data_IF_134001712201
#
_entry.id   IF_134001712201
#
_cell.length_a   1.000
_cell.length_b   1.000
_cell.length_c   1.000
_cell.angle_alpha   90.00
_cell.angle_beta   90.00
_cell.angle_gamma   90.00
#
_symmetry.space_group_name_H-M   'P 1'
#
loop_
_entity.id
_entity.type
_entity.pdbx_description
1 polymer ?
#
# COMPACT_ATOMS: atom_id res chain seq x y z
N UNK A 1 -3.37 4.47 10.21
CA UNK A 1 -2.28 3.79 10.55
C UNK A 1 -1.83 3.13 11.79
N UNK A 2 -1.52 3.92 12.57
CA UNK A 2 -1.34 3.40 14.53
C UNK A 2 -2.65 2.04 14.85
N UNK A 3 -3.41 2.37 14.25
CA UNK A 3 -4.53 1.30 14.92
C UNK A 3 -4.27 -0.06 14.32
N UNK A 4 -3.73 -0.20 13.39
CA UNK A 4 -3.35 -1.24 12.53
C UNK A 4 -2.34 -2.07 12.35
N UNK A 5 -0.98 -1.02 12.75
CA UNK A 5 0.25 -1.68 13.11
C UNK A 5 1.11 -0.41 13.97
N UNK A 6 1.95 -1.18 14.18
CA UNK A 6 3.24 -0.60 15.49
C UNK A 6 3.84 0.39 14.55
N UNK A 7 4.17 1.20 14.99
CA UNK A 7 5.17 2.61 14.50
C UNK A 7 5.84 2.57 15.31
N UNK A 8 7.19 3.69 14.90
CA UNK A 8 7.98 4.05 15.86
C UNK A 8 8.07 5.55 15.24
N UNK A 9 9.29 6.35 15.59
CA UNK A 9 9.57 7.53 15.74
C UNK A 9 10.08 7.61 13.55
N UNK A 10 11.20 6.51 13.17
CA UNK A 10 11.41 6.23 11.77
C UNK A 10 10.58 5.88 10.93
N UNK A 11 9.25 5.23 11.49
CA UNK A 11 8.34 4.67 10.58
C UNK A 11 7.24 6.29 10.33
N UNK A 12 7.23 6.74 11.77
CA UNK A 12 6.18 8.18 11.26
C UNK A 12 6.50 9.17 10.68
N UNK A 13 8.27 9.74 10.22
CA UNK A 13 8.68 10.40 9.76
C UNK A 13 8.49 10.16 8.53
N UNK A 14 8.53 8.63 7.39
CA UNK A 14 8.55 8.33 6.29
C UNK A 14 6.98 8.44 6.05
N UNK A 15 5.91 8.07 6.82
CA UNK A 15 4.98 8.21 6.83
C UNK A 15 4.05 9.66 6.69
N UNK A 16 5.02 10.54 7.38
CA UNK A 16 4.64 11.74 7.25
C UNK A 16 5.52 12.79 6.31
N UNK A 17 6.42 11.82 5.65
CA UNK A 17 6.71 12.84 3.86
C UNK A 17 6.13 12.40 3.23
N UNK A 18 6.07 11.01 3.39
CA UNK A 18 5.99 10.33 1.83
C UNK A 18 4.02 9.80 1.67
N UNK A 19 3.32 10.03 2.65
CA UNK A 19 1.65 10.07 2.62
C UNK A 19 1.04 11.11 2.61
N UNK A 20 0.16 11.16 2.22
CA UNK A 20 -0.46 10.41 0.93
C UNK A 20 0.07 10.14 -0.35
N UNK A 21 0.82 9.07 -0.91
CA UNK A 21 1.91 8.81 -2.07
C UNK A 21 2.32 7.33 -2.33
N UNK A 22 3.23 7.07 -3.39
CA UNK A 22 4.14 5.69 -3.84
C UNK A 22 4.65 5.28 -3.00
N UNK A 23 4.19 5.06 -1.61
CA UNK A 23 4.57 4.65 -0.43
C UNK A 23 4.15 3.51 0.00
N UNK A 24 4.57 2.19 -0.08
CA UNK A 24 4.00 1.32 0.83
C UNK A 24 5.21 0.68 1.97
N UNK A 25 4.77 0.54 3.32
CA UNK A 25 5.42 -0.22 4.45
C UNK A 25 5.05 -1.14 5.04
N UNK A 26 5.84 -1.92 5.07
CA UNK A 26 5.45 -3.36 5.45
C UNK A 26 6.02 -3.26 7.09
N UNK A 27 4.71 -3.97 7.85
CA UNK A 27 4.88 -3.21 9.38
C UNK A 27 4.34 -4.27 10.18
N UNK A 28 4.76 -4.30 11.44
CA UNK A 28 4.36 -5.42 12.15
C UNK A 28 2.41 -4.91 12.62
N UNK A 29 1.78 -6.09 12.60
CA UNK A 29 0.27 -5.48 12.71
C UNK A 29 0.11 -5.85 14.08
N UNK A 30 -0.53 -4.75 14.44
CA UNK A 30 -1.17 -4.60 16.41
C UNK A 30 -1.84 -5.97 16.51
N UNK A 31 -1.77 -6.29 17.82
CA UNK A 31 -2.46 -7.83 18.34
C UNK A 31 -3.96 -8.24 17.91
N UNK A 32 -4.71 -6.77 17.87
CA UNK A 32 -6.04 -7.07 17.38
C UNK A 32 -6.57 -7.62 16.23
N UNK A 33 -5.24 -7.15 15.26
CA UNK A 33 -5.77 -7.19 13.74
C UNK A 33 -5.26 -8.92 13.38
N UNK A 34 -6.59 -9.44 12.88
CA UNK A 34 -7.06 -10.25 12.40
C UNK A 34 -6.16 -11.27 11.86
N UNK A 35 -5.19 -12.59 12.30
CA UNK A 35 -4.45 -13.18 11.45
C UNK A 35 -4.26 -12.89 9.85
N UNK A 36 -5.68 -13.14 9.41
CA UNK A 36 -6.07 -13.84 8.59
C UNK A 36 -5.57 -12.12 7.22
N UNK A 37 -5.71 -11.29 7.67
CA UNK A 37 -5.26 -9.69 7.21
C UNK A 37 -3.72 -10.12 6.85
N UNK A 38 -2.76 -10.63 7.53
CA UNK A 38 -1.31 -10.71 7.29
C UNK A 38 -1.08 -11.39 7.05
N UNK A 39 -1.90 -12.91 6.42
CA UNK A 39 -1.63 -13.98 5.95
C UNK A 39 -0.86 -14.98 6.81
N UNK A 40 -1.00 -14.49 8.37
CA UNK A 40 -0.70 -15.48 9.43
C UNK A 40 1.19 -15.07 9.35
N UNK A 41 1.46 -13.72 8.99
CA UNK A 41 3.15 -13.41 8.74
C UNK A 41 3.17 -12.54 9.99
N UNK A 42 2.15 -11.56 10.38
CA UNK A 42 1.89 -10.97 11.70
C UNK A 42 2.39 -9.47 10.98
N UNK A 43 2.53 -9.25 9.98
CA UNK A 43 2.75 -8.26 9.19
C UNK A 43 2.42 -7.88 7.79
N UNK A 44 1.87 -6.56 7.75
CA UNK A 44 1.25 -5.83 6.74
C UNK A 44 1.60 -4.71 5.76
N UNK A 45 1.58 -4.51 4.72
CA UNK A 45 1.67 -3.44 3.90
C UNK A 45 0.55 -2.22 3.94
N UNK A 46 0.98 -1.65 4.37
CA UNK A 46 0.33 -0.11 4.54
C UNK A 46 0.38 1.01 3.64
N UNK A 47 -0.15 1.35 2.88
CA UNK A 47 -0.29 2.53 2.21
C UNK A 47 -2.00 3.66 2.23
N UNK A 48 -1.23 4.86 2.19
CA UNK A 48 -2.04 6.18 1.83
C UNK A 48 -2.14 6.27 0.68
N UNK A 49 -3.33 6.10 -0.46
CA UNK A 49 -3.69 6.95 -1.86
C UNK A 49 -3.23 8.36 -2.06
N UNK A 50 -2.75 8.47 -2.86
CA UNK A 50 -2.58 10.34 -3.41
C UNK A 50 -4.16 10.63 -3.61
N UNK A 51 -5.03 9.13 -4.28
CA UNK A 51 -6.18 9.71 -4.77
C UNK A 51 -7.30 10.25 -4.11
N UNK A 52 -7.44 11.14 -4.05
CA UNK A 52 -8.82 12.03 -3.15
C UNK A 52 -9.76 10.92 -3.31
N UNK A 53 -10.46 10.42 -4.63
CA UNK A 53 -11.77 9.58 -4.76
C UNK A 53 -11.45 8.34 -4.48
N UNK A 54 -10.25 7.75 -3.78
CA UNK A 54 -9.68 6.30 -2.68
C UNK A 54 -10.05 6.52 -1.25
N UNK A 55 -9.29 7.82 -1.33
CA UNK A 55 -9.07 8.52 0.15
C UNK A 55 -10.66 8.48 0.71
N UNK A 56 -11.71 8.95 0.24
CA UNK A 56 -12.81 9.75 0.10
C UNK A 56 -13.94 8.17 0.41
N UNK A 57 -13.42 7.22 -0.81
CA UNK A 57 -13.75 5.55 -0.69
C UNK A 57 -13.88 5.10 0.44
N UNK A 58 -12.47 5.21 1.35
CA UNK A 58 -12.28 4.39 2.31
C UNK A 58 -12.88 5.18 3.70
N UNK A 59 -13.05 6.42 3.53
CA UNK A 59 -13.63 7.10 4.66
C UNK A 59 -14.78 6.68 4.62
N UNK A 60 -15.94 6.57 3.34
CA UNK A 60 -17.34 5.74 3.45
C UNK A 60 -17.48 5.04 4.07
N UNK A 61 -16.55 4.09 4.06
CA UNK A 61 -16.42 2.58 4.31
C UNK A 61 -16.18 2.39 5.94
N UNK A 62 -15.55 3.13 6.34
CA UNK A 62 -15.02 3.84 7.23
C UNK A 62 -14.09 2.56 8.12
N UNK A 63 -13.42 2.00 6.88
CA UNK A 63 -12.27 0.80 7.40
C UNK A 63 -11.30 0.71 6.67
N UNK A 64 -9.95 0.50 6.60
CA UNK A 64 -9.05 0.18 5.70
C UNK A 64 -9.72 -0.70 4.46
N UNK A 65 -9.20 -0.45 3.78
CA UNK A 65 -9.31 -1.83 2.11
C UNK A 65 -8.51 -2.87 2.46
N UNK A 66 -8.48 -4.04 2.16
CA UNK A 66 -7.39 -4.59 1.41
C UNK A 66 -7.19 -4.61 0.31
N UNK A 67 -6.74 -4.12 -0.90
CA UNK A 67 -6.16 -3.60 -2.23
C UNK A 67 -4.96 -4.90 -3.14
N UNK A 68 -5.37 -5.93 -3.62
CA UNK A 68 -4.42 -6.80 -4.59
C UNK A 68 -4.29 -5.88 -5.87
N UNK A 69 -3.66 -6.43 -6.57
CA UNK A 69 -3.08 -5.78 -7.85
C UNK A 69 -4.63 -6.30 -8.48
N UNK A 70 -5.05 -5.97 -9.54
CA UNK A 70 -6.23 -6.10 -10.74
C UNK A 70 -5.71 -7.40 -11.57
N UNK A 71 -5.31 -8.44 -11.62
CA UNK A 71 -4.88 -9.39 -12.62
C UNK A 71 -5.25 -10.48 -12.14
N UNK A 72 -4.88 -11.55 -12.98
CA UNK A 72 -4.88 -12.96 -12.48
C UNK A 72 -3.40 -13.21 -11.61
N UNK A 73 -3.47 -14.47 -11.50
CA UNK A 73 -1.92 -14.87 -11.06
C UNK A 73 -1.63 -15.03 -12.01
N UNK A 74 -0.30 -14.36 -12.38
CA UNK A 74 1.40 -14.61 -13.38
C UNK A 74 0.80 -13.25 -14.46
N UNK A 75 -0.27 -12.69 -14.45
CA UNK A 75 -0.57 -11.75 -15.39
C UNK A 75 -0.19 -10.02 -15.38
N UNK A 76 0.16 -9.60 -16.10
CA UNK A 76 0.38 -8.02 -16.20
C UNK A 76 -1.48 -7.23 -15.52
N UNK A 77 -1.05 -6.52 -14.30
CA UNK A 77 -1.97 -5.64 -13.78
C UNK A 77 -2.98 -5.13 -15.32
N UNK A 78 -4.50 -4.85 -14.89
CA UNK A 78 -4.80 -3.99 -15.79
C UNK A 78 -4.79 -2.83 -15.56
N UNK A 79 -4.72 -1.64 -16.59
CA UNK A 79 -4.14 -0.30 -16.57
C UNK A 79 -5.71 0.49 -16.69
N UNK A 80 -6.53 -0.16 -17.16
CA UNK A 80 -8.30 0.46 -17.59
C UNK A 80 -9.29 -0.26 -16.71
N UNK A 81 -10.25 0.78 -16.14
CA UNK A 81 -11.75 -0.07 -15.87
C UNK A 81 -11.95 -0.97 -16.93
N UNK A 82 -12.00 -0.90 -18.05
CA UNK A 82 -12.13 -1.77 -19.46
C UNK A 82 -11.71 -2.84 -18.73
N UNK A 83 -10.09 -2.90 -19.09
CA UNK A 83 -9.72 -4.29 -18.78
C UNK A 83 -9.84 -4.92 -17.65
N UNK A 84 -9.93 -4.13 -16.65
CA UNK A 84 -10.30 -4.78 -15.22
C UNK A 84 -11.64 -5.81 -15.18
N UNK A 85 -12.60 -4.91 -15.90
CA UNK A 85 -14.06 -5.47 -16.29
C UNK A 85 -13.74 -6.58 -17.09
N UNK A 86 -12.83 -6.99 -17.98
CA UNK A 86 -12.59 -7.95 -18.74
C UNK A 86 -12.24 -9.00 -18.10
N UNK A 87 -11.03 -8.53 -17.14
CA UNK A 87 -10.63 -9.92 -16.49
C UNK A 87 -11.10 -10.35 -15.62
N UNK A 88 -11.96 -9.65 -15.05
CA UNK A 88 -12.96 -10.39 -13.68
C UNK A 88 -14.42 -10.38 -13.82
N UNK A 89 -14.74 -9.65 -15.12
CA UNK A 89 -16.87 -9.95 -15.06
C UNK A 89 -17.34 -9.62 -13.85
N UNK A 90 -18.23 -10.80 -13.88
CA UNK A 90 -18.82 -11.26 -12.52
C UNK A 90 -17.94 -11.58 -11.54
N UNK A 91 -17.03 -11.86 -11.36
CA UNK A 91 -16.10 -11.74 -10.03
C UNK A 91 -16.39 -10.76 -9.20
N UNK A 92 -16.58 -9.58 -9.74
CA UNK A 92 -16.59 -8.15 -8.93
C UNK A 92 -17.59 -7.34 -9.05
N UNK A 93 -17.97 -6.84 -8.34
CA UNK A 93 -19.14 -6.19 -8.03
C UNK A 93 -19.33 -4.67 -8.78
N UNK A 94 -18.55 -3.79 -9.01
CA UNK A 94 -18.42 -2.99 -9.90
C UNK A 94 -16.66 -2.87 -10.15
N UNK A 95 -16.80 -1.85 -11.17
CA UNK A 95 -15.53 -0.96 -11.57
C UNK A 95 -15.67 0.68 -11.67
N UNK A 96 -14.49 0.80 -11.18
CA UNK A 96 -14.59 2.45 -11.90
C UNK A 96 -13.82 2.59 -13.15
N UNK A 97 -14.68 3.72 -13.70
CA UNK A 97 -14.34 3.90 -14.98
C UNK A 97 -12.70 5.23 -14.83
N UNK A 98 -11.95 4.62 -16.04
CA UNK A 98 -10.79 5.09 -15.80
C UNK A 98 -9.45 4.36 -15.87
N UNK A 99 -8.46 4.88 -16.04
CA UNK A 99 -7.09 4.81 -16.36
C UNK A 99 -5.97 4.94 -15.33
N UNK A 100 -5.32 3.78 -15.26
CA UNK A 100 -4.19 4.03 -14.27
C UNK A 100 -3.27 4.93 -14.58
N UNK A 101 -2.94 6.04 -13.35
CA UNK A 101 -2.12 7.37 -13.42
C UNK A 101 -1.05 7.51 -13.72
N UNK A 102 -0.46 6.40 -13.12
CA UNK A 102 1.25 5.50 -13.42
C UNK A 102 1.42 4.27 -13.66
N UNK A 103 2.26 3.78 -14.06
CA UNK A 103 2.45 2.34 -14.76
C UNK A 103 4.24 1.97 -13.59
N UNK A 104 4.28 2.76 -13.10
CA UNK A 104 4.97 2.73 -11.78
C UNK A 104 4.30 2.33 -10.32
N UNK A 105 4.94 1.08 -9.98
CA UNK A 105 3.97 0.62 -8.85
C UNK A 105 4.68 1.62 -7.67
N UNK A 106 3.92 1.31 -6.26
CA UNK A 106 4.58 2.17 -4.78
C UNK A 106 5.83 1.28 -4.89
N UNK A 107 6.99 2.40 -4.40
CA UNK A 107 8.22 1.81 -3.50
C UNK A 107 7.45 1.29 -2.26
N UNK A 108 7.87 -0.52 -2.38
CA UNK A 108 7.79 -1.07 -0.90
C UNK A 108 9.25 -1.25 -0.49
N UNK A 109 8.84 -0.90 0.99
CA UNK A 109 9.90 -1.51 2.19
C UNK A 109 9.49 -2.06 3.08
N UNK A 110 10.48 -2.74 3.83
CA UNK A 110 9.93 -3.65 5.09
C UNK A 110 10.54 -2.59 6.41
N UNK A 111 9.98 -2.47 7.37
CA UNK A 111 10.57 -1.29 8.58
C UNK A 111 10.39 -2.38 9.95
N UNK A 112 11.61 -2.56 10.24
CA UNK A 112 12.10 -3.34 10.78
C UNK A 112 13.20 -2.60 12.11
N UNK A 113 14.05 -3.33 12.78
CA UNK A 113 15.03 -2.48 12.86
C UNK A 113 15.84 -1.99 12.10
N UNK A 114 15.98 -2.08 10.95
CA UNK A 114 16.96 -1.87 9.43
C UNK A 114 15.48 -1.56 8.37
N UNK A 115 15.58 -0.82 7.63
CA UNK A 115 14.75 -0.81 6.14
C UNK A 115 15.66 -1.17 5.19
N UNK A 116 14.55 -2.09 4.64
CA UNK A 116 14.76 -2.78 3.79
C UNK A 116 13.77 -2.68 2.94
N UNK A 117 14.26 -2.84 1.45
CA UNK A 117 13.63 -2.67 -0.21
C UNK A 117 12.91 -3.89 -0.41
N UNK A 118 11.70 -4.24 -0.21
CA UNK A 118 10.85 -5.17 -1.39
C UNK A 118 11.07 -5.00 -2.21
N UNK A 119 10.23 -3.84 -3.23
CA UNK A 119 10.15 -3.65 -4.58
C UNK A 119 10.45 -2.06 -4.70
N UNK A 120 11.22 -2.10 -5.59
CA UNK A 120 11.46 -0.70 -6.42
C UNK A 120 10.66 -0.35 -6.83
N UNK A 121 10.14 1.04 -7.13
CA UNK A 121 9.19 2.01 -6.95
C UNK A 121 9.65 3.21 -7.96
N UNK A 122 8.13 4.36 -7.76
CA UNK A 122 8.52 5.99 -7.81
C UNK A 122 9.61 6.34 -6.78
N UNK A 123 9.76 5.80 -5.97
CA UNK A 123 10.49 6.23 -4.94
C UNK A 123 11.73 5.92 -4.79
N UNK A 124 12.60 6.58 -4.64
CA UNK A 124 14.06 5.81 -4.88
C UNK A 124 14.49 4.97 -3.57
N UNK A 125 15.07 4.37 -3.20
CA UNK A 125 15.23 3.66 -2.12
C UNK A 125 16.27 4.73 -1.19
N UNK A 126 17.35 4.99 -1.90
CA UNK A 126 18.53 5.89 -1.39
C UNK A 126 17.53 6.91 -0.51
N UNK A 127 16.57 7.63 -0.88
CA UNK A 127 16.27 8.69 -0.14
C UNK A 127 15.54 8.19 1.32
N UNK A 128 14.60 7.07 1.00
CA UNK A 128 13.82 6.35 2.14
C UNK A 128 15.09 6.29 3.38
N UNK A 129 15.99 5.29 2.59
CA UNK A 129 17.16 5.41 3.53
C UNK A 129 17.92 6.34 4.29
N UNK A 130 17.91 7.61 3.52
CA UNK A 130 18.59 8.49 4.13
C UNK A 130 17.64 9.18 5.60
N UNK A 131 16.48 9.27 4.76
CA UNK A 131 15.60 9.92 5.88
C UNK A 131 15.37 8.93 7.06
N UNK A 132 15.55 7.40 6.94
CA UNK A 132 15.14 6.23 8.14
C UNK A 132 16.46 6.50 8.98
N UNK A 133 17.51 7.11 8.25
CA UNK A 133 19.25 6.80 9.25
C UNK A 133 19.26 8.25 9.52
N UNK A 134 18.70 8.99 9.72
CA UNK A 134 18.93 10.28 9.99
C UNK A 134 18.32 10.29 11.73
N UNK A 135 19.04 10.91 12.57
CA UNK A 135 18.95 11.14 14.07
C UNK A 135 17.83 11.78 14.15
N UNK A 136 17.02 11.02 15.50
CA UNK A 136 15.90 11.85 15.33
C UNK A 136 16.57 13.05 16.97
#
# INVERSE_FOLDING_TARGET
IQAYAVTNPKIDRLIHTYMPGPLTIVMKVQDHVPSWVSLNTGHIGIRISSLPFVRNLIAETGKPLLVPSANKAGDPPAQTGEEALAIFKDEIAAVVAGASISNVPSTVVAAGDTLTLLRAGSIPFADLLKLWEETL
#
